data_IF_148913303249
#
_entry.id   IF_148913303249
#
_cell.length_a   1.000
_cell.length_b   1.000
_cell.length_c   1.000
_cell.angle_alpha   90.00
_cell.angle_beta   90.00
_cell.angle_gamma   90.00
#
_symmetry.space_group_name_H-M   'P 1'
#
loop_
_entity.id
_entity.type
_entity.pdbx_description
1 polymer ?
#
# COMPACT_ATOMS: atom_id res chain seq x y z
N UNK A 1 45.83 24.47 -72.92
CA UNK A 1 45.19 26.15 -72.76
C UNK A 1 44.48 26.55 -71.59
N UNK A 2 46.04 26.72 -71.11
CA UNK A 2 45.88 28.10 -69.93
C UNK A 2 44.72 28.70 -68.97
N UNK A 3 44.75 29.04 -67.43
CA UNK A 3 46.07 29.14 -66.85
C UNK A 3 45.60 29.44 -65.31
N UNK A 4 46.23 29.08 -64.37
CA UNK A 4 46.93 29.59 -63.06
C UNK A 4 46.09 30.08 -62.62
N UNK A 5 46.24 29.98 -60.49
CA UNK A 5 46.68 29.74 -59.50
C UNK A 5 46.73 30.40 -58.27
N UNK A 6 46.57 29.27 -56.70
CA UNK A 6 47.60 30.15 -55.82
C UNK A 6 46.69 31.14 -55.19
N UNK A 7 46.47 30.67 -53.68
CA UNK A 7 46.90 29.90 -52.35
C UNK A 7 48.17 31.08 -51.77
N UNK A 8 47.80 31.49 -50.66
CA UNK A 8 49.12 31.48 -49.80
C UNK A 8 48.29 32.20 -48.41
N UNK A 9 48.03 31.67 -46.78
CA UNK A 9 49.47 31.07 -46.48
C UNK A 9 49.97 32.89 -45.67
N UNK A 10 49.35 33.54 -44.23
CA UNK A 10 49.73 32.58 -43.36
C UNK A 10 49.89 33.69 -42.03
N UNK A 11 49.56 33.28 -40.77
CA UNK A 11 50.20 33.70 -39.84
C UNK A 11 49.70 34.15 -38.22
N UNK A 12 49.87 33.21 -37.72
CA UNK A 12 49.86 33.63 -35.72
C UNK A 12 50.65 34.98 -35.38
N UNK A 13 50.62 34.97 -34.33
CA UNK A 13 51.17 34.50 -32.93
C UNK A 13 50.30 35.30 -32.05
N UNK A 14 50.72 34.25 -30.97
CA UNK A 14 50.47 34.25 -29.69
C UNK A 14 50.75 35.44 -28.72
N UNK A 15 50.40 36.23 -27.71
CA UNK A 15 50.76 36.46 -26.15
C UNK A 15 49.90 36.34 -25.57
N UNK A 16 49.81 35.32 -24.43
CA UNK A 16 50.43 35.61 -23.32
C UNK A 16 49.69 36.97 -22.05
N UNK A 17 49.03 36.09 -21.46
CA UNK A 17 48.27 36.82 -19.88
C UNK A 17 47.75 36.17 -19.08
N UNK A 18 48.50 35.54 -18.52
CA UNK A 18 48.22 34.63 -17.03
C UNK A 18 48.10 35.54 -15.51
N UNK A 19 47.36 34.84 -14.86
CA UNK A 19 47.01 35.52 -13.35
C UNK A 19 45.74 35.06 -13.06
N UNK A 20 45.86 33.80 -12.15
CA UNK A 20 45.97 33.77 -10.88
C UNK A 20 44.56 33.92 -9.97
N UNK A 21 44.14 32.72 -9.68
CA UNK A 21 42.90 32.49 -8.81
C UNK A 21 43.57 33.44 -7.17
N UNK A 22 42.77 32.80 -5.94
CA UNK A 22 40.99 32.70 -5.57
C UNK A 22 40.67 33.06 -4.57
N UNK A 23 39.05 33.09 -4.23
CA UNK A 23 38.39 33.08 -2.65
C UNK A 23 38.64 34.52 -1.96
N UNK A 24 37.74 34.75 -0.86
CA UNK A 24 36.93 33.51 0.10
C UNK A 24 35.49 33.78 0.45
N UNK A 25 35.38 32.48 0.70
CA UNK A 25 33.96 32.23 1.31
C UNK A 25 34.17 33.19 3.05
N UNK A 26 32.68 33.23 2.97
CA UNK A 26 32.03 33.22 4.49
C UNK A 26 30.87 34.26 4.44
N UNK A 27 29.67 33.90 5.05
CA UNK A 27 29.33 33.14 6.42
C UNK A 27 27.79 32.48 6.14
N UNK A 28 27.83 31.46 7.40
CA UNK A 28 26.36 30.85 7.67
C UNK A 28 25.35 31.58 7.64
N UNK A 29 24.26 31.72 7.32
CA UNK A 29 23.00 32.74 8.37
C UNK A 29 22.18 31.14 8.45
N UNK A 30 22.17 30.92 9.72
CA UNK A 30 21.28 29.83 10.31
C UNK A 30 19.92 31.09 10.71
N UNK A 31 18.95 30.61 10.23
CA UNK A 31 17.25 31.38 10.87
C UNK A 31 17.52 31.14 12.25
N UNK A 32 17.33 32.22 13.41
CA UNK A 32 16.99 31.97 14.29
C UNK A 32 16.16 30.96 14.74
N UNK A 33 16.10 30.13 15.96
CA UNK A 33 15.12 29.13 16.71
C UNK A 33 13.83 30.22 17.42
N UNK A 34 12.92 29.56 17.24
CA UNK A 34 11.80 30.29 17.51
C UNK A 34 11.78 29.54 19.21
N UNK A 35 12.60 30.47 20.39
CA UNK A 35 12.06 30.41 21.39
C UNK A 35 10.22 30.39 22.30
N UNK A 36 9.72 29.16 22.62
CA UNK A 36 8.63 29.34 23.65
C UNK A 36 8.47 30.00 24.58
N UNK A 37 7.53 29.77 25.27
CA UNK A 37 7.23 30.21 26.77
C UNK A 37 6.33 30.93 27.07
N UNK A 38 4.65 30.98 27.80
CA UNK A 38 4.10 29.80 27.78
C UNK A 38 2.61 30.35 28.68
N UNK A 39 1.94 29.21 28.92
CA UNK A 39 0.73 29.74 29.86
C UNK A 39 -0.74 30.48 29.96
N UNK A 40 -1.38 29.35 30.35
CA UNK A 40 -2.58 29.86 30.77
C UNK A 40 -4.11 30.49 30.26
N UNK A 41 -5.21 30.11 31.02
CA UNK A 41 -6.59 30.51 31.12
C UNK A 41 -7.51 30.48 30.18
N UNK A 42 -8.28 29.84 29.85
CA UNK A 42 -9.59 29.79 30.15
C UNK A 42 -10.89 31.08 30.10
N UNK A 43 -11.66 30.86 29.57
CA UNK A 43 -12.55 31.52 29.49
C UNK A 43 -13.91 30.86 29.68
N UNK A 44 -14.54 30.83 30.71
CA UNK A 44 -15.86 30.83 30.71
C UNK A 44 -16.93 31.53 30.75
N UNK A 45 -17.88 31.02 30.43
CA UNK A 45 -19.53 31.52 30.45
C UNK A 45 -19.74 33.10 30.39
N UNK A 46 -20.32 33.29 29.52
CA UNK A 46 -22.21 33.70 29.80
C UNK A 46 -22.36 34.07 28.45
N UNK A 47 -23.79 33.53 27.80
CA UNK A 47 -25.10 34.25 28.43
C UNK A 47 -26.44 32.82 27.98
N UNK A 48 -27.32 33.17 29.07
CA UNK A 48 -28.52 32.31 29.36
C UNK A 48 -29.34 33.26 28.89
N UNK A 49 -30.65 32.51 28.02
CA UNK A 49 -32.08 32.66 27.85
C UNK A 49 -33.05 31.35 27.84
N UNK A 50 -33.32 30.57 28.54
CA UNK A 50 -34.34 30.32 29.79
C UNK A 50 -35.83 30.54 28.98
N UNK A 51 -36.39 29.60 28.22
CA UNK A 51 -38.16 29.89 28.52
C UNK A 51 -38.26 28.13 27.99
N UNK A 52 -39.24 27.20 29.07
CA UNK A 52 -39.80 27.14 29.63
C UNK A 52 -40.75 26.36 29.29
N UNK A 53 -41.14 25.01 30.04
CA UNK A 53 -41.90 23.95 30.19
C UNK A 53 -42.97 24.08 30.88
N UNK A 54 -44.33 23.57 30.81
CA UNK A 54 -45.35 22.71 31.66
C UNK A 54 -45.58 21.21 30.71
N UNK A 55 -45.39 20.25 30.99
CA UNK A 55 -46.32 20.25 32.78
C UNK A 55 -47.54 19.55 31.91
N UNK A 56 -47.90 17.96 32.46
CA UNK A 56 -48.45 17.12 32.30
C UNK A 56 -49.91 17.30 33.62
N UNK A 57 -50.95 17.29 33.35
CA UNK A 57 -51.81 15.75 33.33
C UNK A 57 -53.08 14.89 32.38
N UNK A 58 -53.46 14.18 32.32
CA UNK A 58 -53.13 12.96 33.84
C UNK A 58 -54.77 12.52 33.85
N UNK A 59 -54.72 11.03 33.08
CA UNK A 59 -55.85 9.98 33.95
C UNK A 59 -57.04 9.32 33.22
N UNK A 60 -57.05 8.02 33.26
CA UNK A 60 -57.61 6.99 33.50
C UNK A 60 -58.81 6.30 31.75
N UNK A 61 -58.25 4.87 32.07
CA UNK A 61 -59.32 3.93 31.18
C UNK A 61 -60.80 3.75 31.33
N UNK A 62 -61.36 2.53 31.24
CA UNK A 62 -61.46 1.06 31.46
C UNK A 62 -61.55 -0.19 30.81
N UNK A 63 -60.89 -1.14 30.67
CA UNK A 63 -61.05 -2.26 30.48
C UNK A 63 -62.16 -3.04 30.13
N UNK A 64 -62.39 -3.81 29.07
CA UNK A 64 -61.97 -5.42 29.45
C UNK A 64 -62.89 -6.23 28.56
N UNK A 65 -62.46 -7.39 27.59
CA UNK A 65 -62.47 -8.61 28.04
C UNK A 65 -62.44 -9.52 26.78
N UNK A 66 -61.85 -10.67 26.56
CA UNK A 66 -61.85 -11.99 26.82
C UNK A 66 -61.02 -13.21 26.72
N UNK A 67 -59.84 -14.11 26.70
CA UNK A 67 -60.37 -15.11 26.93
C UNK A 67 -59.74 -16.34 26.18
N UNK A 68 -59.37 -17.56 26.41
CA UNK A 68 -58.30 -18.45 26.96
C UNK A 68 -57.80 -19.22 26.21
N UNK A 69 -56.55 -20.14 26.36
CA UNK A 69 -56.75 -20.72 26.64
C UNK A 69 -55.11 -21.74 26.72
N UNK A 70 -54.02 -21.89 27.26
CA UNK A 70 -53.76 -23.10 27.92
C UNK A 70 -53.45 -24.31 27.57
N UNK A 71 -52.30 -25.30 27.44
CA UNK A 71 -51.70 -25.58 28.51
C UNK A 71 -49.96 -26.23 28.53
N UNK A 72 -49.17 -25.99 29.45
CA UNK A 72 -48.33 -26.90 29.81
C UNK A 72 -48.46 -28.57 28.85
N UNK A 73 -47.14 -29.14 29.07
CA UNK A 73 -46.62 -29.65 30.12
C UNK A 73 -44.94 -30.04 29.79
N UNK A 74 -43.88 -30.22 30.28
CA UNK A 74 -42.31 -31.41 30.51
C UNK A 74 -42.47 -31.99 30.20
N UNK A 75 -41.69 -32.92 29.87
CA UNK A 75 -40.51 -33.75 30.24
C UNK A 75 -40.48 -35.08 29.29
N UNK A 76 -39.14 -35.48 29.27
CA UNK A 76 -38.52 -36.90 29.09
C UNK A 76 -38.18 -37.81 28.09
N UNK A 77 -36.98 -38.19 28.23
CA UNK A 77 -35.98 -38.93 27.03
C UNK A 77 -37.27 -40.63 26.78
N UNK A 78 -36.92 -40.91 25.79
CA UNK A 78 -36.72 -42.68 25.29
C UNK A 78 -36.14 -43.55 25.25
N UNK A 79 -35.70 -44.21 25.44
CA UNK A 79 -34.58 -45.05 25.12
C UNK A 79 -34.92 -46.17 23.72
N UNK A 80 -34.34 -46.98 22.95
CA UNK A 80 -34.23 -47.85 22.73
C UNK A 80 -34.22 -48.83 21.50
N UNK A 81 -33.80 -49.80 21.25
CA UNK A 81 -33.05 -51.23 21.78
C UNK A 81 -32.05 -51.65 20.99
N UNK A 82 -30.61 -52.37 21.17
CA UNK A 82 -29.91 -53.57 20.59
C UNK A 82 -28.62 -53.27 20.92
N UNK A 83 -27.77 -54.70 21.95
CA UNK A 83 -27.73 -55.73 22.75
C UNK A 83 -26.60 -56.56 22.64
N UNK A 84 -26.24 -57.01 23.78
CA UNK A 84 -25.35 -57.93 23.67
C UNK A 84 -23.91 -57.78 23.99
N UNK A 85 -23.23 -58.02 25.50
CA UNK A 85 -22.44 -59.07 25.94
C UNK A 85 -20.63 -58.85 25.39
N UNK A 86 -20.02 -58.77 26.51
CA UNK A 86 -19.62 -58.98 27.90
C UNK A 86 -18.17 -59.28 28.52
N UNK A 87 -17.99 -59.73 29.68
CA UNK A 87 -16.87 -59.79 30.25
C UNK A 87 -15.89 -58.75 30.49
N UNK A 88 -15.83 -58.95 31.93
CA UNK A 88 -14.89 -58.18 32.79
C UNK A 88 -13.27 -59.63 33.11
N UNK A 89 -12.19 -58.79 32.48
CA UNK A 89 -10.96 -59.48 33.00
C UNK A 89 -9.73 -58.33 33.95
N UNK A 90 -9.35 -58.62 34.76
CA UNK A 90 -8.33 -58.34 35.61
C UNK A 90 -7.06 -58.27 34.87
N UNK A 91 -5.96 -57.31 35.05
CA UNK A 91 -4.73 -57.37 34.65
C UNK A 91 -3.95 -58.04 35.46
N UNK A 92 -3.26 -59.24 35.05
CA UNK A 92 -1.83 -59.91 35.24
C UNK A 92 -0.69 -59.13 35.07
N UNK A 93 -0.01 -58.96 35.88
CA UNK A 93 1.37 -58.65 35.90
C UNK A 93 2.64 -59.92 35.38
N UNK A 94 3.59 -59.20 34.96
CA UNK A 94 4.95 -59.83 34.94
C UNK A 94 5.75 -59.27 33.74
N UNK A 95 7.28 -59.16 33.43
CA UNK A 95 8.06 -58.69 34.68
C UNK A 95 9.23 -57.64 33.55
N UNK A 96 10.02 -57.26 34.76
CA UNK A 96 11.38 -56.11 34.44
C UNK A 96 12.06 -56.83 33.58
N UNK A 97 12.43 -55.98 31.95
CA UNK A 97 13.10 -56.38 31.32
C UNK A 97 13.82 -54.69 31.07
N UNK A 98 15.55 -55.35 31.22
CA UNK A 98 16.55 -53.97 31.11
C UNK A 98 16.39 -53.73 29.47
N UNK A 99 16.16 -52.23 29.26
CA UNK A 99 16.11 -52.10 28.02
C UNK A 99 16.89 -50.93 27.67
N UNK A 100 17.95 -50.50 26.83
CA UNK A 100 18.83 -48.97 26.90
C UNK A 100 18.07 -48.21 26.59
N UNK A 101 18.67 -47.03 27.28
CA UNK A 101 18.25 -45.70 26.89
C UNK A 101 18.94 -45.37 25.51
N UNK A 102 17.77 -44.68 24.70
CA UNK A 102 18.61 -44.32 23.08
C UNK A 102 19.55 -43.42 23.73
N UNK A 103 20.84 -43.97 22.68
CA UNK A 103 21.97 -43.10 22.26
C UNK A 103 21.58 -41.50 22.25
N UNK A 104 22.52 -40.60 22.70
CA UNK A 104 22.84 -39.32 22.44
C UNK A 104 23.23 -38.96 21.51
N UNK A 105 22.79 -38.58 20.85
CA UNK A 105 23.68 -38.28 19.49
C UNK A 105 25.10 -37.40 19.88
N UNK A 106 26.02 -37.91 19.13
CA UNK A 106 27.31 -37.54 19.29
C UNK A 106 27.86 -35.88 19.38
N UNK A 107 28.73 -35.84 19.86
CA UNK A 107 29.35 -34.33 20.04
C UNK A 107 29.83 -33.95 18.85
N UNK A 108 29.89 -33.37 17.45
CA UNK A 108 30.36 -32.26 16.46
C UNK A 108 30.18 -32.77 15.26
N UNK A 109 28.77 -32.80 14.99
CA UNK A 109 27.76 -31.86 13.76
C UNK A 109 28.23 -30.85 14.22
N UNK A 110 28.96 -29.55 13.72
CA UNK A 110 28.47 -27.83 14.00
C UNK A 110 27.61 -27.90 12.42
N UNK A 111 26.16 -27.92 13.09
CA UNK A 111 25.02 -27.24 13.21
C UNK A 111 25.77 -26.14 12.63
N UNK A 112 25.80 -25.36 11.35
CA UNK A 112 26.20 -23.89 11.19
C UNK A 112 24.89 -23.31 11.56
N UNK A 113 24.50 -23.08 13.04
CA UNK A 113 23.21 -22.38 13.10
C UNK A 113 23.39 -20.88 12.62
N UNK A 114 22.92 -20.46 11.91
CA UNK A 114 22.83 -19.74 11.31
C UNK A 114 22.46 -18.11 12.22
N UNK A 115 23.68 -17.56 12.83
CA UNK A 115 23.72 -16.91 14.22
C UNK A 115 23.20 -15.28 13.97
N UNK A 116 22.29 -15.32 12.32
CA UNK A 116 21.79 -13.79 11.85
C UNK A 116 20.52 -13.72 12.44
N UNK A 117 19.86 -12.51 12.04
CA UNK A 117 18.72 -12.31 12.42
C UNK A 117 18.05 -13.06 11.78
N UNK A 118 16.53 -13.70 12.13
CA UNK A 118 15.54 -14.49 11.65
C UNK A 118 14.72 -13.53 11.11
N UNK A 119 13.87 -13.46 9.89
CA UNK A 119 13.06 -12.51 9.29
C UNK A 119 12.09 -13.12 8.78
N UNK A 120 10.72 -12.87 8.93
CA UNK A 120 9.43 -13.27 8.73
C UNK A 120 9.19 -12.74 7.21
N UNK A 121 8.56 -13.12 6.57
CA UNK A 121 8.10 -12.86 5.04
C UNK A 121 6.41 -13.27 5.53
N UNK A 122 5.96 -12.11 5.49
CA UNK A 122 4.27 -11.90 5.41
C UNK A 122 3.58 -11.89 3.77
N UNK A 123 2.48 -13.05 4.01
CA UNK A 123 2.00 -13.22 2.88
C UNK A 123 1.02 -13.81 2.66
N UNK A 124 0.12 -13.90 1.72
CA UNK A 124 -1.25 -14.28 1.69
C UNK A 124 -2.23 -12.71 1.86
N UNK A 125 -3.10 -12.87 3.41
CA UNK A 125 -4.03 -11.77 3.60
C UNK A 125 -5.43 -12.74 3.01
N UNK A 126 -6.37 -11.64 4.01
CA UNK A 126 -7.69 -11.84 3.30
C UNK A 126 -8.14 -10.84 2.88
N UNK A 127 -7.58 -10.27 1.65
CA UNK A 127 -7.91 -9.53 0.63
C UNK A 127 -8.35 -10.29 -0.38
N UNK A 128 -8.47 -9.43 -1.54
CA UNK A 128 -9.18 -9.71 -2.86
C UNK A 128 -8.01 -10.09 -3.89
N UNK A 129 -6.43 -9.78 -3.13
CA UNK A 129 -5.34 -9.71 -3.98
C UNK A 129 -4.22 -10.93 -2.81
N UNK A 130 -5.02 -11.77 -2.64
CA UNK A 130 -3.96 -12.73 -1.93
C UNK A 130 -2.73 -13.35 -2.88
N UNK A 131 -3.52 -13.95 -3.61
CA UNK A 131 -2.89 -14.97 -4.74
C UNK A 131 -1.55 -14.14 -5.42
N UNK A 132 -1.91 -12.64 -5.58
CA UNK A 132 -0.47 -11.95 -5.92
C UNK A 132 0.46 -12.17 -4.78
N UNK A 133 -0.08 -11.80 -3.34
CA UNK A 133 0.33 -12.10 -2.30
C UNK A 133 1.50 -12.75 -1.90
N UNK A 134 0.81 -14.18 -2.40
CA UNK A 134 1.74 -15.54 -1.86
C UNK A 134 2.54 -15.70 -3.11
N UNK A 135 2.47 -15.01 -4.40
CA UNK A 135 3.63 -15.37 -5.41
C UNK A 135 4.65 -13.98 -4.70
N UNK A 136 4.38 -13.12 -4.82
CA UNK A 136 5.01 -11.90 -4.43
C UNK A 136 6.29 -12.47 -2.95
N UNK A 137 5.40 -12.78 -2.63
CA UNK A 137 5.97 -13.36 -0.63
C UNK A 137 7.10 -14.90 -1.39
N UNK A 138 7.10 -15.78 -1.72
CA UNK A 138 7.52 -17.02 -1.96
C UNK A 138 8.74 -16.46 -3.05
N UNK A 139 8.87 -15.88 -4.20
CA UNK A 139 9.69 -14.69 -4.86
C UNK A 139 10.98 -14.10 -3.77
N UNK A 140 10.37 -13.11 -2.79
CA UNK A 140 11.43 -12.63 -1.50
C UNK A 140 11.65 -13.65 -1.14
N UNK A 141 10.93 -14.34 -0.34
CA UNK A 141 11.55 -15.47 0.63
C UNK A 141 12.98 -15.98 0.05
N UNK A 142 12.72 -16.99 -1.79
CA UNK A 142 13.79 -17.07 -2.20
C UNK A 142 14.94 -16.12 -2.60
N UNK A 143 14.44 -15.24 -2.52
CA UNK A 143 15.92 -14.24 -2.79
C UNK A 143 16.53 -13.90 -1.52
N UNK A 144 15.62 -13.84 -0.51
CA UNK A 144 16.75 -13.72 0.68
C UNK A 144 17.51 -15.38 1.30
N UNK A 145 16.85 -16.03 0.78
CA UNK A 145 17.52 -17.41 1.18
C UNK A 145 18.56 -17.22 0.29
N UNK A 146 18.67 -16.46 -1.29
CA UNK A 146 19.71 -16.92 -1.82
C UNK A 146 20.90 -15.94 -1.53
N UNK A 147 20.39 -14.71 -0.51
CA UNK A 147 21.83 -13.76 0.01
C UNK A 147 21.73 -14.07 1.20
N UNK A 148 21.69 -15.53 2.04
CA UNK A 148 22.65 -16.23 3.08
C UNK A 148 21.49 -15.62 4.28
N UNK A 149 19.85 -14.99 4.32
CA UNK A 149 18.90 -14.79 5.52
C UNK A 149 18.06 -16.00 5.93
N UNK A 150 18.58 -16.26 7.32
CA UNK A 150 17.94 -16.91 7.60
C UNK A 150 16.04 -16.43 7.75
N UNK A 151 15.57 -16.53 6.62
CA UNK A 151 14.47 -16.30 6.65
C UNK A 151 12.98 -17.29 6.04
N UNK A 152 11.73 -16.92 6.66
CA UNK A 152 10.54 -17.55 6.69
C UNK A 152 9.41 -17.23 6.40
N UNK A 153 9.10 -18.10 5.40
CA UNK A 153 7.49 -17.82 4.74
C UNK A 153 6.59 -18.08 5.73
N UNK A 154 5.71 -16.30 6.39
CA UNK A 154 4.50 -16.66 6.57
C UNK A 154 3.35 -16.23 6.28
N UNK A 155 2.46 -17.43 6.01
CA UNK A 155 1.37 -17.50 5.21
C UNK A 155 0.40 -16.87 5.95
N UNK A 156 -0.25 -15.78 5.79
CA UNK A 156 -1.59 -15.35 6.52
C UNK A 156 -2.95 -15.73 5.89
N UNK A 157 -3.54 -16.49 6.65
CA UNK A 157 -4.96 -17.18 6.66
C UNK A 157 -6.13 -16.35 7.84
N UNK A 158 -5.45 -15.79 8.73
CA UNK A 158 -6.05 -15.19 9.77
C UNK A 158 -4.89 -14.35 10.25
N UNK A 159 -5.14 -13.13 11.10
CA UNK A 159 -4.63 -12.51 11.78
C UNK A 159 -4.67 -12.93 13.35
N UNK A 160 -5.32 -13.60 13.42
CA UNK A 160 -5.38 -14.48 15.47
C UNK A 160 -3.79 -14.90 15.57
N UNK A 161 -3.74 -14.20 16.56
CA UNK A 161 -2.26 -14.45 17.25
C UNK A 161 -0.92 -14.20 16.41
N UNK A 162 -1.32 -13.45 15.59
CA UNK A 162 0.07 -12.63 14.46
C UNK A 162 1.42 -12.60 15.65
N UNK A 163 0.98 -11.67 16.56
CA UNK A 163 2.35 -10.80 17.51
C UNK A 163 2.86 -12.20 17.88
N UNK A 164 2.17 -12.91 18.31
CA UNK A 164 2.77 -14.71 18.89
C UNK A 164 3.97 -15.04 17.97
N UNK A 165 3.22 -15.55 16.86
CA UNK A 165 3.91 -16.28 15.40
C UNK A 165 4.88 -15.15 15.23
N UNK A 166 4.79 -14.00 15.48
CA UNK A 166 5.88 -12.77 15.04
C UNK A 166 7.40 -12.41 15.94
N UNK A 167 6.74 -13.20 17.46
CA UNK A 167 7.60 -12.63 18.59
C UNK A 167 9.23 -12.87 18.04
N UNK A 168 9.44 -14.13 17.52
CA UNK A 168 10.80 -14.74 17.31
C UNK A 168 11.79 -14.00 16.00
N UNK A 169 11.24 -13.00 15.58
CA UNK A 169 11.68 -12.61 14.60
C UNK A 169 12.66 -11.56 14.67
N UNK A 170 13.03 -11.16 14.30
CA UNK A 170 14.03 -9.43 14.35
C UNK A 170 13.76 -9.16 13.38
N UNK A 171 12.92 -8.89 12.07
CA UNK A 171 12.32 -7.91 11.35
C UNK A 171 11.40 -8.29 10.20
N UNK A 172 10.38 -7.96 9.54
CA UNK A 172 10.02 -8.36 9.18
C UNK A 172 9.83 -7.78 7.55
N UNK A 173 9.94 -9.06 6.53
CA UNK A 173 9.59 -7.74 5.22
C UNK A 173 7.81 -8.53 5.13
N UNK A 174 6.92 -7.43 5.26
CA UNK A 174 5.35 -7.37 4.54
C UNK A 174 5.08 -6.92 3.12
N UNK A 175 4.76 -8.88 2.81
CA UNK A 175 3.79 -8.27 0.87
C UNK A 175 2.76 -8.94 1.14
N UNK A 176 1.39 -8.15 2.07
CA UNK A 176 0.60 -8.58 2.39
C UNK A 176 -0.16 -7.52 1.71
N UNK A 177 -0.74 -7.48 0.24
CA UNK A 177 -1.11 -6.80 -0.85
C UNK A 177 -2.84 -6.66 -0.26
N UNK A 178 -3.53 -5.15 -0.69
CA UNK A 178 -4.99 -5.00 -0.33
C UNK A 178 -4.97 -5.46 1.67
N UNK A 179 -5.93 -4.14 1.84
CA UNK A 179 -6.36 -4.11 3.01
C UNK A 179 -5.59 -4.08 4.29
N UNK A 180 -5.08 -4.85 5.08
CA UNK A 180 -4.73 -4.93 6.31
C UNK A 180 -3.09 -4.50 6.37
N UNK A 181 -3.06 -5.11 5.03
CA UNK A 181 -1.17 -5.32 4.67
C UNK A 181 -0.95 -3.78 3.99
N UNK A 182 -1.65 -3.42 3.40
CA UNK A 182 -1.70 -1.53 2.96
C UNK A 182 -2.01 -0.52 3.15
N UNK A 183 -3.21 -1.12 4.29
CA UNK A 183 -3.86 0.27 4.71
C UNK A 183 -3.10 0.60 5.92
N UNK A 184 -2.34 0.44 6.53
CA UNK A 184 -1.31 0.56 7.55
C UNK A 184 -1.49 -0.27 9.09
N UNK A 185 -2.55 -0.96 9.07
CA UNK A 185 -2.83 -1.89 9.70
C UNK A 185 -2.13 -2.84 10.45
N UNK A 186 -1.58 -3.68 9.62
CA UNK A 186 -0.33 -4.77 10.16
C UNK A 186 0.98 -3.77 10.42
N UNK A 187 1.35 -2.53 9.82
CA UNK A 187 2.18 -1.47 9.98
C UNK A 187 2.13 -0.95 10.90
N UNK A 188 1.06 -0.59 11.82
CA UNK A 188 1.04 -0.19 13.31
C UNK A 188 1.03 -1.15 14.04
N UNK A 189 0.85 -2.69 13.90
CA UNK A 189 0.81 -3.35 14.92
C UNK A 189 2.25 -3.74 14.79
N UNK A 190 3.06 -4.12 13.62
CA UNK A 190 4.71 -4.34 13.80
C UNK A 190 5.47 -2.70 14.52
N UNK A 191 5.17 -1.90 14.76
CA UNK A 191 5.62 -0.56 15.61
C UNK A 191 5.17 -0.81 16.80
N UNK A 192 4.02 -1.22 16.96
CA UNK A 192 3.87 -1.80 18.12
C UNK A 192 4.50 -2.89 19.12
N UNK A 193 4.81 -4.36 18.20
CA UNK A 193 5.35 -4.91 18.46
C UNK A 193 7.28 -4.80 18.48
N UNK A 194 7.41 -3.31 18.15
CA UNK A 194 8.88 -2.90 18.23
C UNK A 194 9.96 -3.47 16.84
N UNK A 195 9.04 -4.03 16.03
CA UNK A 195 9.54 -5.17 14.96
C UNK A 195 9.95 -4.17 14.07
N UNK A 196 11.44 -3.72 13.10
CA UNK A 196 11.49 -2.71 11.98
C UNK A 196 10.98 -4.17 10.72
N UNK A 197 10.19 -3.19 9.84
CA UNK A 197 9.83 -3.86 8.95
C UNK A 197 10.20 -3.19 7.69
N UNK A 198 10.17 -4.13 6.25
CA UNK A 198 10.19 -3.13 4.59
C UNK A 198 9.03 -2.42 4.54
N UNK A 199 8.84 -1.89 3.87
CA UNK A 199 7.91 -0.59 3.33
C UNK A 199 7.36 0.63 4.02
N UNK A 200 6.50 0.80 4.02
CA UNK A 200 6.09 2.45 3.99
C UNK A 200 5.51 2.25 5.48
N UNK A 201 5.07 3.15 6.47
CA UNK A 201 4.72 3.17 8.02
C UNK A 201 3.18 3.28 7.67
N UNK A 202 2.47 3.43 8.91
CA UNK A 202 1.02 3.68 9.05
C UNK A 202 0.53 4.48 8.31
N UNK A 203 0.84 5.68 8.57
CA UNK A 203 0.69 6.67 7.76
C UNK A 203 0.11 6.83 6.62
N UNK A 204 1.86 6.54 6.30
CA UNK A 204 1.38 6.66 4.82
C UNK A 204 1.25 5.76 4.06
N UNK A 205 0.97 4.20 4.41
CA UNK A 205 0.06 3.32 4.58
C UNK A 205 -0.66 3.50 3.80
N UNK A 206 -1.98 4.18 4.78
CA UNK A 206 -3.01 4.73 5.04
C UNK A 206 -3.49 5.86 3.82
N UNK A 207 -2.84 6.81 3.90
CA UNK A 207 -2.82 7.93 2.53
C UNK A 207 -2.72 7.43 1.59
N UNK A 208 -1.55 6.27 0.97
CA UNK A 208 -1.88 5.90 -0.02
C UNK A 208 -3.36 4.70 -0.84
N UNK A 209 -3.71 4.05 0.61
CA UNK A 209 -4.74 3.28 0.65
C UNK A 209 -5.70 3.97 -0.22
N UNK A 210 -6.15 5.62 0.77
CA UNK A 210 -7.35 6.28 0.50
C UNK A 210 -6.98 7.18 -0.16
N UNK A 211 -7.99 6.99 -1.58
CA UNK A 211 -7.89 7.61 -3.33
C UNK A 211 -8.53 9.24 -2.30
N UNK A 212 -9.40 9.47 -1.74
CA UNK A 212 -10.15 10.99 -1.60
C UNK A 212 -8.52 11.51 -0.74
N UNK A 213 -8.53 11.12 0.48
CA UNK A 213 -7.00 12.04 1.01
C UNK A 213 -5.64 12.12 0.65
N UNK A 214 -5.15 10.75 -0.07
CA UNK A 214 -3.81 11.17 -1.15
C UNK A 214 -4.24 12.20 -2.03
N UNK A 215 -5.58 12.47 -3.05
CA UNK A 215 -5.54 13.30 -3.62
C UNK A 215 -5.88 14.95 -3.17
N UNK A 216 -6.20 15.32 -1.99
CA UNK A 216 -6.24 16.23 -1.37
C UNK A 216 -4.75 16.63 -0.89
N UNK A 217 -3.79 15.66 -0.65
CA UNK A 217 -2.75 15.50 -0.60
C UNK A 217 -1.69 16.37 -1.69
N UNK A 218 -2.03 15.36 -2.96
CA UNK A 218 -1.23 15.94 -4.66
C UNK A 218 -2.01 17.30 -4.75
N UNK A 219 -3.18 18.03 -4.59
CA UNK A 219 -3.89 18.72 -4.52
C UNK A 219 -3.22 19.85 -3.83
N UNK A 220 -3.26 19.85 -2.63
CA UNK A 220 -2.47 21.04 -2.06
C UNK A 220 -1.20 21.63 -2.33
N UNK A 221 -0.42 20.26 -3.01
CA UNK A 221 1.23 20.45 -3.32
C UNK A 221 1.20 21.14 -5.04
N UNK A 222 -0.03 21.23 -5.12
CA UNK A 222 -0.09 21.28 -6.88
C UNK A 222 0.26 20.27 -7.83
N UNK A 223 0.11 19.29 -7.22
CA UNK A 223 0.39 17.79 -8.26
C UNK A 223 -0.48 17.51 -8.90
N UNK A 224 -0.68 17.52 -10.11
CA UNK A 224 -2.14 17.45 -11.21
C UNK A 224 -2.58 15.97 -10.65
N UNK A 225 -3.56 16.00 -10.48
CA UNK A 225 -4.96 15.12 -10.36
C UNK A 225 -5.93 15.07 -11.06
N UNK A 226 -6.76 14.33 -11.90
CA UNK A 226 -7.82 14.42 -12.96
C UNK A 226 -9.19 14.73 -12.13
N UNK A 227 -9.72 15.72 -12.19
CA UNK A 227 -10.92 16.83 -11.51
C UNK A 227 -11.83 15.39 -11.04
N UNK A 228 -12.53 15.27 -10.09
CA UNK A 228 -12.79 14.75 -9.36
C UNK A 228 -13.93 14.87 -8.27
N UNK A 229 -15.05 14.05 -7.71
CA UNK A 229 -15.98 14.25 -6.86
C UNK A 229 -15.95 12.82 -5.77
N UNK A 230 -16.40 13.31 -4.91
CA UNK A 230 -16.44 11.96 -3.60
C UNK A 230 -18.12 12.29 -2.96
N UNK A 231 -18.53 10.68 -3.37
CA UNK A 231 -19.99 10.34 -2.45
C UNK A 231 -19.81 9.63 -1.75
N UNK A 232 -20.60 10.03 -0.33
CA UNK A 232 -21.33 8.82 0.64
C UNK A 232 -22.31 8.67 0.28
N UNK A 233 -22.90 7.30 1.72
CA UNK A 233 -24.56 6.93 1.58
C UNK A 233 -24.80 8.13 2.30
N UNK A 234 -24.42 8.83 2.88
CA UNK A 234 -25.04 9.94 3.42
C UNK A 234 -25.40 11.38 2.66
N UNK A 235 -24.77 11.12 1.42
CA UNK A 235 -24.85 12.48 0.57
C UNK A 235 -24.91 12.36 -1.45
N UNK A 236 -25.93 10.92 -1.48
CA UNK A 236 -25.77 10.65 -2.51
C UNK A 236 -26.70 11.46 -3.48
N UNK A 237 -27.12 12.31 -3.16
CA UNK A 237 -28.26 13.70 -4.02
C UNK A 237 -27.15 14.49 -4.49
N UNK A 238 -25.61 14.64 -4.31
CA UNK A 238 -24.95 15.39 -5.05
C UNK A 238 -24.05 15.22 -6.00
N UNK A 239 -24.19 13.61 -6.14
CA UNK A 239 -23.41 13.59 -7.00
C UNK A 239 -24.10 13.44 -8.55
N UNK A 240 -24.74 13.41 -8.74
CA UNK A 240 -25.57 13.83 -10.06
C UNK A 240 -25.27 15.29 -10.37
N UNK A 241 -25.21 16.48 -9.71
CA UNK A 241 -24.79 17.33 -10.06
C UNK A 241 -23.41 17.84 -10.27
N UNK A 242 -22.95 16.83 -9.31
CA UNK A 242 -21.44 17.37 -9.32
C UNK A 242 -20.34 16.43 -11.01
N UNK A 243 -21.26 15.23 -11.23
CA UNK A 243 -20.98 14.27 -12.74
C UNK A 243 -21.38 15.34 -13.64
N UNK A 244 -22.60 16.25 -13.38
CA UNK A 244 -23.07 16.99 -14.89
C UNK A 244 -21.92 18.26 -14.93
N UNK A 245 -21.39 18.59 -13.70
CA UNK A 245 -20.78 19.65 -13.99
C UNK A 245 -19.18 19.27 -15.05
N UNK A 246 -18.73 18.15 -14.21
CA UNK A 246 -17.27 17.50 -14.29
C UNK A 246 -17.49 16.72 -15.74
N UNK A 247 -18.85 16.32 -16.65
CA UNK A 247 -19.14 15.82 -18.03
C UNK A 247 -18.46 14.42 -17.78
N UNK A 248 -18.96 13.44 -18.72
CA UNK A 248 -18.86 12.16 -18.80
C UNK A 248 -17.60 11.75 -20.10
N UNK A 249 -16.62 10.78 -19.87
CA UNK A 249 -17.32 10.04 -19.36
C UNK A 249 -16.37 9.64 -18.01
N UNK A 250 -16.53 9.33 -16.76
CA UNK A 250 -16.00 8.97 -15.80
C UNK A 250 -15.20 7.79 -15.22
N UNK A 251 -14.18 7.79 -14.29
CA UNK A 251 -14.05 6.63 -13.96
C UNK A 251 -14.44 6.52 -12.50
N UNK A 252 -15.37 5.34 -11.75
CA UNK A 252 -15.80 5.50 -10.49
C UNK A 252 -15.09 3.95 -9.95
N UNK A 253 -14.76 4.38 -8.66
CA UNK A 253 -13.99 3.41 -7.98
C UNK A 253 -14.18 3.21 -6.54
N UNK A 254 -14.41 2.57 -5.76
CA UNK A 254 -14.65 2.74 -4.16
C UNK A 254 -13.43 3.26 -3.77
N UNK A 255 -13.33 4.00 -2.56
CA UNK A 255 -12.41 4.77 -2.10
C UNK A 255 -10.72 3.97 -1.53
N UNK A 256 -11.14 2.65 -0.82
CA UNK A 256 -9.75 2.25 -0.17
C UNK A 256 -9.85 0.88 -0.83
N UNK A 257 -10.29 0.39 -1.87
CA UNK A 257 -9.76 -0.60 -2.59
C UNK A 257 -8.50 -0.50 -3.38
N UNK A 258 -7.78 -1.66 -3.76
CA UNK A 258 -6.68 -1.30 -4.52
C UNK A 258 -7.20 -0.99 -6.24
N UNK A 259 -5.98 -1.12 -6.87
CA UNK A 259 -6.26 -0.49 -8.14
C UNK A 259 -7.30 -0.68 -9.12
N UNK A 260 -7.81 -2.28 -8.73
CA UNK A 260 -8.29 -3.02 -9.77
C UNK A 260 -9.89 -3.58 -9.43
N UNK A 261 -9.85 -3.14 -8.23
CA UNK A 261 -11.51 -4.01 -7.92
C UNK A 261 -12.20 -2.74 -7.38
N UNK A 262 -13.36 -3.25 -8.45
CA UNK A 262 -14.09 -2.19 -8.39
C UNK A 262 -14.27 -0.89 -9.27
N UNK A 263 -13.55 -0.73 -10.16
CA UNK A 263 -13.26 0.28 -10.77
C UNK A 263 -14.13 0.24 -12.23
N UNK A 264 -14.93 0.85 -12.57
CA UNK A 264 -15.98 1.38 -13.87
C UNK A 264 -15.73 2.37 -14.38
N UNK A 265 -16.47 1.89 -15.64
CA UNK A 265 -16.42 3.20 -16.62
C UNK A 265 -17.60 3.86 -16.60
N UNK A 266 -17.99 5.09 -16.33
CA UNK A 266 -19.37 5.72 -16.55
C UNK A 266 -19.63 6.27 -17.55
N UNK A 267 -20.28 6.55 -18.85
CA UNK A 267 -20.04 6.92 -19.76
C UNK A 267 -21.30 8.34 -19.73
N UNK A 268 -22.28 8.12 -18.93
CA UNK A 268 -23.54 8.49 -18.57
C UNK A 268 -24.02 8.82 -17.56
N UNK A 269 -25.12 9.25 -17.40
CA UNK A 269 -25.65 9.47 -15.47
C UNK A 269 -26.67 8.62 -15.40
N UNK A 270 -26.96 7.49 -16.07
CA UNK A 270 -27.31 5.96 -15.66
C UNK A 270 -26.46 5.04 -15.48
N UNK A 271 -25.77 5.02 -16.17
CA UNK A 271 -23.99 4.33 -15.84
C UNK A 271 -23.97 4.50 -14.27
N UNK A 272 -23.54 6.30 -14.43
CA UNK A 272 -23.02 6.68 -12.76
C UNK A 272 -23.96 6.08 -11.78
N UNK A 273 -25.43 6.06 -11.88
CA UNK A 273 -26.25 5.92 -10.85
C UNK A 273 -26.28 4.49 -10.38
N UNK A 274 -26.22 3.58 -11.53
CA UNK A 274 -26.18 1.92 -11.89
C UNK A 274 -25.29 1.81 -10.74
N UNK A 275 -23.81 2.12 -11.13
CA UNK A 275 -22.33 1.30 -10.61
C UNK A 275 -22.67 2.67 -9.33
N UNK A 276 -23.06 3.68 -9.23
CA UNK A 276 -23.04 4.06 -7.61
C UNK A 276 -23.77 3.81 -6.47
N UNK A 277 -24.65 3.08 -7.33
CA UNK A 277 -26.11 2.26 -5.84
C UNK A 277 -25.31 0.83 -6.18
N UNK A 278 -24.27 0.21 -6.31
CA UNK A 278 -23.59 -1.33 -6.70
C UNK A 278 -22.42 -1.00 -5.25
N UNK A 279 -21.68 -0.02 -5.73
CA UNK A 279 -20.31 0.65 -4.94
C UNK A 279 -20.98 1.13 -3.44
N UNK A 280 -21.96 1.85 -3.48
CA UNK A 280 -22.11 2.58 -1.91
C UNK A 280 -23.18 1.26 -1.18
N UNK A 281 -23.89 0.60 -1.98
CA UNK A 281 -24.24 -0.61 -1.13
C UNK A 281 -23.11 -1.53 -0.68
N UNK A 282 -21.97 -1.94 -1.22
CA UNK A 282 -21.03 -2.69 -0.64
C UNK A 282 -19.86 -2.19 -0.07
N UNK A 283 -19.73 -0.84 -0.23
CA UNK A 283 -18.10 -0.15 0.32
C UNK A 283 -18.87 1.24 1.23
N UNK A 284 -20.11 1.86 1.30
CA UNK A 284 -20.90 3.21 1.50
C UNK A 284 -20.48 4.06 0.81
N UNK A 285 -19.28 3.93 -0.33
CA UNK A 285 -18.95 5.59 -0.28
C UNK A 285 -17.82 5.29 -1.47
N UNK A 286 -17.91 6.18 -2.50
CA UNK A 286 -17.19 5.85 -3.99
C UNK A 286 -16.45 7.42 -4.10
N UNK A 287 -15.26 7.34 -5.32
CA UNK A 287 -14.54 8.45 -5.84
C UNK A 287 -15.26 8.33 -7.08
N UNK A 288 -15.46 9.51 -8.00
CA UNK A 288 -15.41 9.49 -9.14
C UNK A 288 -14.69 10.61 -9.68
N UNK A 289 -13.90 10.04 -11.43
CA UNK A 289 -12.81 11.55 -11.57
C UNK A 289 -13.08 11.35 -13.22
N UNK A 290 -12.60 12.45 -13.69
CA UNK A 290 -12.60 12.64 -15.18
C UNK A 290 -12.00 11.54 -16.01
N UNK A 291 -12.33 10.71 -17.11
CA UNK A 291 -11.90 9.94 -17.66
C UNK A 291 -10.73 10.78 -18.22
N UNK A 292 -9.23 10.68 -17.86
CA UNK A 292 -8.32 11.04 -18.96
C UNK A 292 -7.93 10.19 -20.26
N UNK A 293 -8.01 10.44 -21.01
CA UNK A 293 -7.24 9.67 -22.66
C UNK A 293 -6.07 9.65 -22.70
N UNK A 294 -5.55 8.48 -23.00
CA UNK A 294 -3.55 8.64 -22.56
C UNK A 294 -3.37 7.29 -22.47
N UNK A 295 -1.83 7.52 -22.14
CA UNK A 295 -0.88 6.77 -22.01
C UNK A 295 -1.15 6.03 -20.32
N UNK A 296 -1.30 4.42 -19.89
CA UNK A 296 -0.67 4.39 -18.88
C UNK A 296 0.78 4.09 -18.48
N UNK A 297 1.71 5.10 -17.35
CA UNK A 297 2.37 5.28 -17.37
C UNK A 297 2.58 4.91 -15.95
N UNK A 298 3.98 4.04 -15.05
CA UNK A 298 4.09 4.02 -13.69
C UNK A 298 5.48 4.26 -13.39
N UNK A 299 5.34 4.93 -12.30
CA UNK A 299 6.97 5.30 -11.98
C UNK A 299 7.29 4.59 -10.71
N UNK A 300 8.31 3.65 -10.24
CA UNK A 300 8.84 2.83 -9.29
C UNK A 300 9.86 3.97 -8.60
N UNK A 301 9.63 4.31 -7.43
CA UNK A 301 10.85 5.17 -5.85
C UNK A 301 10.79 3.90 -5.49
N UNK A 302 12.52 4.20 -4.85
CA UNK A 302 13.08 3.10 -4.25
C UNK A 302 13.97 4.23 -3.58
N UNK A 303 14.17 4.14 -1.91
CA UNK A 303 15.00 4.66 -1.20
C UNK A 303 16.23 4.30 -1.15
N UNK A 304 17.32 4.85 -1.44
CA UNK A 304 18.95 4.37 -1.39
C UNK A 304 19.47 5.47 -0.62
N UNK A 305 20.57 4.92 0.11
CA UNK A 305 21.98 6.17 0.72
C UNK A 305 20.81 7.40 1.48
N UNK A 306 19.46 7.15 1.83
CA UNK A 306 18.99 8.10 2.27
C UNK A 306 17.90 8.96 1.32
N UNK A 307 17.76 8.99 0.18
CA UNK A 307 17.46 9.64 -0.66
C UNK A 307 16.69 8.83 -1.92
N UNK A 308 15.35 9.29 -1.54
CA UNK A 308 14.10 8.82 -2.80
C UNK A 308 14.51 9.17 -4.44
N UNK A 309 14.20 8.13 -5.03
CA UNK A 309 14.91 8.28 -6.37
C UNK A 309 13.93 7.29 -6.98
N UNK A 310 13.55 7.51 -9.01
CA UNK A 310 12.43 6.95 -9.04
C UNK A 310 13.41 6.84 -10.48
N UNK A 311 12.69 4.85 -10.55
CA UNK A 311 13.68 4.35 -11.39
C UNK A 311 12.96 4.42 -12.82
N UNK A 312 13.79 3.78 -13.98
CA UNK A 312 13.12 3.86 -15.21
C UNK A 312 11.39 3.98 -15.39
N UNK A 313 10.90 4.56 -16.22
CA UNK A 313 8.90 4.81 -16.52
C UNK A 313 8.79 2.97 -17.01
N UNK A 314 7.72 2.98 -16.13
CA UNK A 314 7.59 1.61 -17.26
C UNK A 314 5.69 1.83 -18.00
N UNK A 315 5.55 1.51 -19.02
CA UNK A 315 4.01 2.07 -19.94
C UNK A 315 3.48 0.78 -20.05
N UNK A 316 2.46 0.47 -19.60
CA UNK A 316 1.55 -0.58 -19.94
C UNK A 316 0.64 -0.24 -21.03
N UNK A 317 0.75 -0.65 -22.28
CA UNK A 317 0.11 -0.37 -23.37
C UNK A 317 -1.15 -1.70 -23.70
N UNK A 318 -2.47 -1.54 -23.98
CA UNK A 318 -3.27 -2.42 -24.83
C UNK A 318 -2.88 -3.40 -25.65
N UNK A 319 -2.88 -4.59 -25.80
CA UNK A 319 -1.99 -5.22 -27.42
C UNK A 319 -3.25 -5.00 -28.48
N UNK A 320 -4.73 -4.95 -28.17
CA UNK A 320 -6.07 -4.55 -29.83
C UNK A 320 -6.46 -3.26 -28.81
N UNK A 321 -7.13 -3.01 -29.97
CA UNK A 321 -7.53 -1.45 -29.51
C UNK A 321 -6.69 -0.25 -29.41
N UNK A 322 -7.61 1.07 -29.23
CA UNK A 322 -6.66 2.57 -29.07
C UNK A 322 -6.65 2.25 -27.56
N UNK A 323 -6.20 3.70 -27.01
CA UNK A 323 -5.70 4.03 -25.44
C UNK A 323 -7.08 4.19 -25.21
N UNK A 324 -8.17 3.90 -25.37
CA UNK A 324 -9.68 3.40 -24.75
C UNK A 324 -10.50 1.91 -24.42
N UNK A 325 -9.50 1.30 -24.48
CA UNK A 325 -10.17 0.17 -24.14
C UNK A 325 -9.67 0.22 -22.86
N UNK A 326 -10.64 0.03 -22.06
CA UNK A 326 -10.84 -0.26 -21.03
C UNK A 326 -10.79 -1.86 -20.66
N UNK A 327 -11.43 -2.42 -21.55
CA UNK A 327 -11.49 -3.89 -20.64
C UNK A 327 -10.05 -4.67 -21.06
N UNK A 328 -9.31 -4.13 -22.17
CA UNK A 328 -7.92 -4.97 -22.17
C UNK A 328 -6.74 -4.57 -21.38
N UNK A 329 -6.76 -3.68 -20.52
CA UNK A 329 -6.05 -3.13 -19.41
C UNK A 329 -6.38 -4.27 -17.98
N UNK A 330 -7.12 -4.96 -17.99
CA UNK A 330 -8.07 -6.18 -17.08
C UNK A 330 -8.01 -7.30 -17.40
N UNK A 331 -7.52 -7.59 -18.55
CA UNK A 331 -7.64 -9.15 -19.15
C UNK A 331 -6.15 -9.69 -18.92
N UNK A 332 -6.05 -10.73 -18.63
CA UNK A 332 -4.56 -11.63 -18.94
C UNK A 332 -4.20 -11.82 -20.15
N UNK A 333 -2.57 -11.08 -20.47
CA UNK A 333 -2.00 -11.89 -21.61
C UNK A 333 -2.67 -10.12 -22.69
N UNK A 334 -3.48 -9.33 -22.29
CA UNK A 334 -3.68 -8.42 -23.31
C UNK A 334 -2.81 -6.79 -23.27
N UNK A 335 -1.93 -7.12 -22.30
CA UNK A 335 -0.93 -5.73 -22.71
C UNK A 335 0.66 -6.31 -23.19
N UNK A 336 0.80 -5.14 -23.34
CA UNK A 336 2.44 -5.05 -23.58
C UNK A 336 3.15 -4.45 -23.26
N UNK A 337 4.13 -4.60 -22.08
CA UNK A 337 4.70 -3.71 -21.22
C UNK A 337 6.18 -3.03 -21.86
N UNK A 338 6.28 -1.84 -21.51
CA UNK A 338 7.62 -1.57 -22.52
C UNK A 338 8.32 -0.49 -21.02
N UNK A 339 9.44 -0.98 -20.73
CA UNK A 339 10.36 -0.16 -19.90
C UNK A 339 11.67 0.00 -20.49
N UNK A 340 12.81 0.78 -20.84
CA UNK A 340 11.89 2.23 -20.03
C UNK A 340 10.81 2.64 -20.85
N UNK A 341 10.18 3.44 -20.65
CA UNK A 341 8.60 4.22 -21.14
C UNK A 341 9.65 5.18 -22.21
N UNK A 342 9.11 4.93 -23.29
CA UNK A 342 9.22 5.47 -24.63
C UNK A 342 8.59 7.20 -24.53
N UNK A 343 9.39 7.87 -23.80
CA UNK A 343 8.66 9.40 -23.70
C UNK A 343 10.38 10.30 -23.96
N UNK A 344 9.84 11.49 -24.51
CA UNK A 344 10.93 12.75 -24.65
C UNK A 344 11.73 12.75 -23.14
N UNK A 345 12.95 12.84 -22.95
CA UNK A 345 13.63 13.25 -22.05
C UNK A 345 13.34 13.95 -20.92
N UNK A 346 13.03 15.51 -21.22
CA UNK A 346 11.97 16.06 -20.06
C UNK A 346 11.00 15.95 -19.33
N UNK A 347 10.13 14.95 -20.19
CA UNK A 347 8.59 14.44 -19.86
C UNK A 347 8.59 12.88 -19.13
N UNK A 348 10.14 12.40 -19.37
CA UNK A 348 10.52 11.37 -18.34
C UNK A 348 10.88 12.11 -17.23
N UNK A 349 11.90 12.96 -16.87
CA UNK A 349 12.27 13.70 -15.51
C UNK A 349 11.19 14.15 -14.94
N UNK A 350 10.41 14.78 -15.72
CA UNK A 350 8.78 15.94 -15.24
C UNK A 350 7.92 14.37 -14.17
N UNK A 351 7.91 13.36 -14.84
CA UNK A 351 6.96 12.20 -14.39
C UNK A 351 7.81 11.49 -13.23
N UNK A 352 8.81 11.73 -13.13
CA UNK A 352 9.65 10.47 -12.00
C UNK A 352 10.27 11.61 -10.63
N UNK A 353 10.28 13.33 -11.07
CA UNK A 353 10.04 13.99 -10.06
C UNK A 353 8.70 14.18 -9.28
N UNK A 354 7.41 14.15 -10.12
CA UNK A 354 6.13 14.20 -9.66
C UNK A 354 6.23 12.52 -8.47
N UNK A 355 6.74 11.92 -9.12
CA UNK A 355 6.43 10.27 -7.98
C UNK A 355 7.71 10.43 -7.12
N UNK A 356 8.63 11.01 -7.11
CA UNK A 356 9.51 11.58 -5.99
C UNK A 356 8.95 12.29 -5.20
N UNK A 357 8.12 13.41 -5.40
CA UNK A 357 7.27 14.67 -4.45
C UNK A 357 5.82 13.64 -4.24
N UNK A 358 5.13 12.69 -4.71
CA UNK A 358 4.25 12.03 -4.44
C UNK A 358 4.63 11.20 -2.89
N UNK A 359 6.00 10.38 -3.20
CA UNK A 359 6.29 9.59 -1.90
C UNK A 359 6.74 10.11 -0.97
N UNK A 360 7.80 11.29 -0.80
CA UNK A 360 7.96 12.30 0.03
C UNK A 360 6.38 13.15 0.94
N UNK A 361 5.61 13.42 0.09
CA UNK A 361 4.72 14.10 0.32
C UNK A 361 3.34 13.45 1.22
N UNK A 362 3.65 11.45 0.83
CA UNK A 362 2.70 11.12 1.77
C UNK A 362 3.24 10.08 3.20
N UNK A 363 4.65 10.77 3.26
CA UNK A 363 5.70 10.22 3.76
C UNK A 363 5.93 8.90 3.85
N UNK A 364 5.89 8.11 2.26
CA UNK A 364 6.32 6.75 2.01
C UNK A 364 7.77 6.29 2.63
N UNK A 365 8.53 5.79 2.67
CA UNK A 365 9.78 4.78 3.02
C UNK A 365 9.93 3.44 2.28
N UNK A 366 11.35 3.47 1.87
CA UNK A 366 11.81 2.33 0.92
C UNK A 366 11.53 2.04 -0.12
N UNK A 367 10.20 2.06 -0.93
CA UNK A 367 9.58 2.17 -2.14
C UNK A 367 8.62 2.73 -2.31
N UNK A 368 7.94 2.94 -3.36
CA UNK A 368 6.11 3.11 -3.75
C UNK A 368 6.16 2.95 -5.13
N UNK A 369 4.97 2.67 -5.86
CA UNK A 369 4.98 2.96 -7.29
C UNK A 369 3.47 3.92 -7.50
N UNK A 370 3.81 5.23 -7.99
CA UNK A 370 3.03 5.87 -8.51
C UNK A 370 2.37 5.43 -9.76
N UNK A 371 1.23 5.41 -10.26
CA UNK A 371 0.26 5.24 -11.51
C UNK A 371 -0.01 6.79 -12.00
N UNK A 372 0.44 7.02 -13.54
CA UNK A 372 0.14 8.03 -13.89
C UNK A 372 -0.85 7.55 -14.95
N UNK A 373 -1.72 8.62 -15.61
CA UNK A 373 -2.50 8.72 -17.04
C UNK A 373 -1.75 9.90 -17.26
N UNK A 374 -0.72 9.13 -18.85
CA UNK A 374 -0.44 10.54 -19.56
C UNK A 374 -1.75 11.10 -20.34
N UNK A 375 -1.91 12.30 -20.46
CA UNK A 375 -3.09 12.82 -21.53
C UNK A 375 -2.20 13.45 -22.32
N UNK A 376 -2.95 13.22 -23.76
CA UNK A 376 -2.71 13.43 -25.17
C UNK A 376 -2.23 15.20 -25.39
N UNK A 377 -2.24 16.10 -24.13
CA UNK A 377 -1.57 17.14 -24.51
C UNK A 377 -0.08 17.01 -23.82
N UNK A 378 0.20 15.77 -22.87
CA UNK A 378 1.37 15.48 -22.56
C UNK A 378 1.71 16.03 -21.32
N UNK A 379 0.43 16.16 -20.26
CA UNK A 379 -0.21 16.59 -18.98
C UNK A 379 0.06 15.25 -18.26
N UNK A 380 0.89 15.10 -17.29
CA UNK A 380 0.53 13.64 -16.55
C UNK A 380 -0.43 13.65 -15.15
N UNK A 381 -1.32 13.36 -15.09
CA UNK A 381 -2.21 13.37 -13.71
C UNK A 381 -2.39 11.86 -13.27
N UNK A 382 -1.32 12.28 -12.04
CA UNK A 382 -1.17 11.14 -10.78
C UNK A 382 -2.76 10.29 -10.39
N UNK A 383 -2.87 9.16 -10.61
CA UNK A 383 -4.06 8.16 -10.40
C UNK A 383 -4.21 7.83 -8.96
N UNK A 384 -2.94 7.29 -8.57
CA UNK A 384 -2.63 6.75 -6.90
C UNK A 384 -1.30 6.66 -6.65
N UNK A 385 -0.93 6.17 -5.68
CA UNK A 385 0.17 5.92 -5.12
C UNK A 385 0.26 4.59 -4.22
N UNK A 386 0.81 3.20 -4.73
CA UNK A 386 1.02 2.05 -4.14
C UNK A 386 1.78 1.90 -2.72
N UNK A 387 1.67 1.70 -2.10
CA UNK A 387 2.94 1.94 -0.81
C UNK A 387 3.65 0.39 -0.64
N UNK A 388 2.91 -0.50 -1.19
CA UNK A 388 3.17 -2.38 -1.20
C UNK A 388 2.87 -3.03 -2.71
N UNK A 389 3.76 -2.40 -4.12
CA UNK A 389 3.43 -2.45 -4.75
C UNK A 389 4.04 -4.26 -5.21
N UNK A 390 3.33 -4.79 -6.24
CA UNK A 390 3.85 -6.47 -6.10
C UNK A 390 4.74 -6.74 -6.72
N UNK A 391 5.14 -7.43 -6.71
CA UNK A 391 6.86 -7.95 -6.11
C UNK A 391 6.93 -9.32 -7.55
N UNK A 392 5.90 -9.93 -8.20
CA UNK A 392 6.36 -11.27 -8.19
C UNK A 392 6.95 -10.65 -9.97
N UNK A 393 7.08 -12.04 -10.74
CA UNK A 393 8.41 -11.72 -11.73
C UNK A 393 7.68 -10.62 -13.59
N UNK A 394 6.31 -10.65 -13.44
CA UNK A 394 5.71 -9.96 -14.37
C UNK A 394 5.15 -8.81 -13.75
N UNK A 395 5.69 -7.73 -12.35
CA UNK A 395 5.46 -6.51 -11.72
C UNK A 395 6.17 -5.50 -12.13
N UNK A 396 5.46 -4.74 -12.11
CA UNK A 396 6.54 -3.38 -12.49
C UNK A 396 7.38 -3.06 -12.24
N UNK A 397 7.42 -3.16 -10.98
CA UNK A 397 8.09 -2.44 -9.34
C UNK A 397 10.05 -3.06 -10.17
N UNK A 398 9.88 -4.52 -9.79
CA UNK A 398 11.04 -5.33 -10.36
C UNK A 398 11.06 -5.10 -11.68
N UNK A 399 10.36 -4.96 -12.54
CA UNK A 399 10.80 -4.42 -13.71
C UNK A 399 11.51 -3.72 -14.28
N UNK A 400 11.06 -2.15 -13.20
CA UNK A 400 11.67 -0.80 -13.28
C UNK A 400 13.68 -0.76 -12.56
N UNK A 401 13.20 -1.59 -11.44
CA UNK A 401 14.69 -2.30 -10.97
C UNK A 401 15.52 -2.76 -11.51
N UNK A 402 15.59 -4.01 -12.41
CA UNK A 402 15.88 -4.61 -13.08
C UNK A 402 16.27 -3.69 -14.58
N UNK A 403 15.71 -2.74 -15.06
CA UNK A 403 15.94 -1.37 -15.89
C UNK A 403 17.11 -0.72 -15.52
N UNK A 404 16.82 -0.43 -14.64
CA UNK A 404 17.70 0.23 -13.64
C UNK A 404 19.84 -0.26 -13.18
N UNK A 405 19.51 -0.95 -13.45
CA UNK A 405 20.66 -2.18 -13.09
C UNK A 405 20.98 -2.68 -11.72
N UNK A 406 19.79 -2.73 -11.02
CA UNK A 406 19.73 -3.69 -9.55
C UNK A 406 18.79 -4.77 -9.49
N UNK A 407 19.63 -5.94 -10.05
CA UNK A 407 19.45 -7.26 -9.63
C UNK A 407 17.91 -7.60 -8.92
N UNK A 408 16.97 -8.50 -8.57
CA UNK A 408 15.98 -8.87 -7.87
C UNK A 408 17.02 -9.08 -6.51
N UNK A 409 17.29 -9.87 -6.66
CA UNK A 409 17.97 -10.67 -4.85
C UNK A 409 18.74 -9.55 -4.27
N UNK A 410 19.47 -8.04 -4.92
CA UNK A 410 20.02 -6.86 -4.55
C UNK A 410 18.88 -5.94 -4.16
N UNK A 411 17.66 -5.97 -5.26
CA UNK A 411 16.59 -4.45 -4.37
C UNK A 411 16.15 -5.84 -3.05
N UNK A 412 16.16 -6.55 -3.28
CA UNK A 412 15.15 -7.34 -1.89
C UNK A 412 16.36 -7.22 -0.48
N UNK A 413 17.79 -7.52 -0.73
CA UNK A 413 18.32 -7.47 0.29
C UNK A 413 19.08 -6.34 0.80
N UNK A 414 18.38 -5.10 0.29
CA UNK A 414 19.01 -4.12 0.14
C UNK A 414 18.02 -3.04 0.97
N UNK A 415 16.30 -3.48 0.76
CA UNK A 415 15.59 -2.84 1.68
C UNK A 415 15.34 -3.66 2.65
N UNK A 416 15.61 -5.03 3.02
CA UNK A 416 15.92 -5.43 4.01
C UNK A 416 16.86 -5.01 5.28
N UNK A 417 17.99 -5.02 4.39
CA UNK A 417 19.09 -4.11 5.43
C UNK A 417 18.43 -2.74 5.83
N UNK A 418 17.57 -1.82 5.03
CA UNK A 418 17.31 -0.28 5.31
C UNK A 418 16.29 -0.78 6.43
N UNK A 419 15.51 -1.63 6.67
CA UNK A 419 14.48 -1.99 7.33
C UNK A 419 15.42 -2.57 9.09
N UNK A 420 16.30 -3.11 8.80
CA UNK A 420 16.69 -3.64 9.95
C UNK A 420 17.69 -2.31 10.57
N UNK A 421 18.29 -1.23 9.48
CA UNK A 421 18.84 -0.42 10.54
C UNK A 421 18.08 0.60 10.59
N UNK A 422 16.57 0.80 11.20
CA UNK A 422 15.76 1.21 11.62
C UNK A 422 14.94 0.81 12.86
N UNK A 423 16.24 -0.17 13.69
CA UNK A 423 15.94 -1.16 15.12
C UNK A 423 16.01 0.04 16.09
N UNK A 424 15.48 0.30 17.21
CA UNK A 424 14.44 0.78 16.95
C UNK A 424 15.05 2.66 18.23
N UNK A 425 15.22 3.50 17.47
CA UNK A 425 14.48 5.15 18.40
C UNK A 425 13.11 5.21 18.14
N UNK A 426 12.63 4.94 18.86
CA UNK A 426 11.51 5.26 19.41
C UNK A 426 11.07 6.87 19.19
N UNK A 427 10.87 6.78 17.50
CA UNK A 427 10.39 8.39 18.05
C UNK A 427 8.93 9.23 17.62
N UNK A 428 8.94 9.75 18.99
CA UNK A 428 7.60 10.39 19.14
C UNK A 428 6.92 10.56 17.47
N UNK A 429 5.33 10.17 18.09
CA UNK A 429 4.50 10.48 16.69
C UNK A 429 4.46 12.34 17.06
N UNK A 430 4.94 12.89 15.99
CA UNK A 430 5.52 14.27 16.08
C UNK A 430 4.35 15.19 16.74
#
# INVERSE_FOLDING_TARGET
MNTRSRLSRSSEPSRRGSWSAPCPATARRTPPPFAGLPCTESWSKRARSTTGLPGTPGSRGPRSTGERARSRSSASCREAPGGREGVVARPRRHPAGTGALPHSPAPGQDVNVNTGPRIAVLCGGTSAEREISLLSGRRIHAALVAKGWDAELIEIETYDGLPQRLASFAAVFNILHGGAGEDGTVQLLLDLMGKPYVGSGPLASALGMDKVESRRAFQGKGLPVPDWFHVTGEHREGGASQAAELGYPLIVKPRREGSSVGVHLARNSAELEQVGKELLSRYGEFLAERFIPGRDITASVVERDGEAEALPLVEVKPRKGDLFDWTAKYTPGECIVSCPAELPPQLTARIQEMAVQAHILLGCRDLSRTDFRLARDGTPYLLELNTLPGMTEMSLFPRAAREAGLPYDDLIDGLLRRALARLPAPAPLG
#
